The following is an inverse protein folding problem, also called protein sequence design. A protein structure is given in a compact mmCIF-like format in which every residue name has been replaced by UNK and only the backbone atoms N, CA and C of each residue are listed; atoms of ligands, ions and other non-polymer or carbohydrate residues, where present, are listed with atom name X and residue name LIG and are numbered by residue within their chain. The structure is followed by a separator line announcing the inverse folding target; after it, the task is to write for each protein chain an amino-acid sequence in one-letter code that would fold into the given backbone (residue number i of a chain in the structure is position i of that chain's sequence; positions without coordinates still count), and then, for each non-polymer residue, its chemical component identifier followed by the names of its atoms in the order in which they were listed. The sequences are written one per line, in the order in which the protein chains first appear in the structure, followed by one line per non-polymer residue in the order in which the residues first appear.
data_IF_997462905430
#
_entry.id   IF_997462905430
#
_cell.length_a   1.000
_cell.length_b   1.000
_cell.length_c   1.000
_cell.angle_alpha   90.00
_cell.angle_beta   90.00
_cell.angle_gamma   90.00
#
_symmetry.space_group_name_H-M   'P 1'
#
loop_
_entity.id
_entity.type
_entity.pdbx_description
1 polymer ?
#
# COMPACT_ATOMS: atom_id res chain seq x y z
N UNK A 1 -6.34 -13.44 0.63
CA UNK A 1 -6.76 -11.90 0.02
C UNK A 1 -7.02 -11.51 1.59
N UNK A 2 -6.58 -10.88 2.07
CA UNK A 2 -6.96 -10.52 3.31
C UNK A 2 -8.72 -9.52 3.39
N UNK A 3 -9.94 -10.28 3.91
CA UNK A 3 -10.47 -10.05 4.25
C UNK A 3 -11.71 -9.06 5.16
N UNK A 4 -10.51 -8.58 5.93
CA UNK A 4 -10.62 -8.29 7.49
C UNK A 4 -9.38 -7.11 8.18
N UNK A 5 -9.20 -5.74 8.61
CA UNK A 5 -8.12 -5.37 9.18
C UNK A 5 -8.67 -4.38 10.25
N UNK A 6 -8.75 -5.18 11.88
CA UNK A 6 -8.66 -4.31 12.50
C UNK A 6 -7.44 -3.89 12.68
N UNK A 7 -7.36 -2.34 13.45
CA UNK A 7 -6.02 -1.44 13.73
C UNK A 7 -6.50 -0.75 15.22
N UNK A 8 -5.70 -0.96 15.86
CA UNK A 8 -5.68 -0.42 17.08
C UNK A 8 -4.77 0.60 17.33
N UNK A 9 -4.16 1.89 17.94
CA UNK A 9 -2.96 2.35 18.15
C UNK A 9 -2.16 3.08 17.51
N UNK A 10 -2.69 3.47 16.24
CA UNK A 10 -1.88 3.67 15.01
C UNK A 10 -2.44 5.24 14.52
N UNK A 11 -1.36 5.88 14.65
CA UNK A 11 -1.56 7.57 14.05
C UNK A 11 -3.43 7.65 14.40
N UNK A 12 -4.04 7.84 13.53
CA UNK A 12 -5.60 7.97 13.73
C UNK A 12 -6.28 7.08 13.88
N UNK A 13 -5.64 6.08 14.01
CA UNK A 13 -5.90 4.50 13.87
C UNK A 13 -6.69 4.04 15.10
N UNK A 14 -7.62 4.44 16.11
CA UNK A 14 -7.52 3.81 17.55
C UNK A 14 -7.94 2.52 18.09
N UNK A 15 -8.77 2.06 16.97
CA UNK A 15 -9.32 1.12 17.25
C UNK A 15 -10.59 0.94 15.92
N UNK A 16 -9.70 0.69 14.82
CA UNK A 16 -10.15 1.07 13.52
C UNK A 16 -10.75 -0.64 12.95
N UNK A 17 -12.34 -1.03 12.64
CA UNK A 17 -12.06 -2.07 11.90
C UNK A 17 -12.78 -1.66 10.24
N UNK A 18 -12.07 -2.42 9.30
CA UNK A 18 -12.33 -2.02 8.33
C UNK A 18 -12.44 -3.70 7.67
N UNK A 19 -13.64 -3.54 6.76
CA UNK A 19 -13.53 -4.81 5.49
C UNK A 19 -12.80 -4.59 4.13
N UNK A 20 -12.35 -5.30 3.78
CA UNK A 20 -11.44 -5.53 2.50
C UNK A 20 -12.10 -6.51 1.67
N UNK A 21 -11.97 -5.93 0.29
CA UNK A 21 -12.80 -6.61 -0.85
C UNK A 21 -11.05 -6.99 -1.84
N UNK A 22 -11.44 -7.65 -2.75
CA UNK A 22 -10.25 -7.73 -3.83
C UNK A 22 -9.63 -5.98 -4.40
N UNK A 23 -10.61 -5.71 -4.55
CA UNK A 23 -10.57 -3.97 -4.81
C UNK A 23 -10.80 -3.12 -3.55
N UNK A 24 -10.65 -2.35 -2.99
CA UNK A 24 -11.15 -1.46 -2.11
C UNK A 24 -10.70 -0.54 -2.38
N UNK A 25 -11.55 1.01 -2.17
CA UNK A 25 -11.47 2.44 -2.50
C UNK A 25 -11.98 3.02 -1.21
N UNK A 26 -11.00 3.67 -0.31
CA UNK A 26 -11.37 4.30 0.49
C UNK A 26 -10.92 5.85 -0.04
N UNK A 27 -12.35 6.62 0.04
CA UNK A 27 -13.04 7.70 -0.09
C UNK A 27 -13.42 8.55 1.22
N UNK A 28 -12.83 9.78 1.30
CA UNK A 28 -12.60 10.55 2.67
C UNK A 28 -11.88 11.64 2.44
N UNK A 29 -12.52 12.89 3.48
CA UNK A 29 -12.03 14.40 3.36
C UNK A 29 -10.13 14.31 3.69
N UNK A 30 -9.17 15.03 3.45
CA UNK A 30 -8.14 15.47 3.80
C UNK A 30 -7.74 14.75 5.30
N UNK A 31 -6.89 13.93 6.01
CA UNK A 31 -6.65 13.63 6.83
C UNK A 31 -7.83 12.53 8.01
N UNK A 32 -8.28 11.96 7.23
CA UNK A 32 -9.74 11.33 7.49
C UNK A 32 -9.01 9.89 7.73
N UNK A 33 -7.55 9.63 7.18
CA UNK A 33 -6.94 8.23 7.66
C UNK A 33 -6.12 7.44 7.33
N UNK A 34 -7.13 7.82 5.38
CA UNK A 34 -7.39 6.61 4.38
C UNK A 34 -5.61 6.48 3.84
N UNK A 35 -4.78 6.99 3.83
CA UNK A 35 -2.98 7.13 3.77
C UNK A 35 -2.89 5.82 5.06
N UNK A 36 -3.01 6.22 6.11
CA UNK A 36 -2.88 5.67 7.69
C UNK A 36 -3.04 4.37 7.38
N UNK A 37 -4.38 4.10 6.96
CA UNK A 37 -4.37 2.09 6.65
C UNK A 37 -3.90 1.40 5.64
N UNK A 38 -3.15 2.28 4.60
CA UNK A 38 -2.74 1.71 3.49
C UNK A 38 -1.18 1.31 4.58
N UNK A 39 -0.54 2.32 4.87
CA UNK A 39 0.45 2.27 5.71
C UNK A 39 1.00 1.25 6.60
N UNK A 40 -0.52 1.05 7.38
CA UNK A 40 -0.57 0.53 8.56
C UNK A 40 0.04 -1.31 8.11
N UNK A 41 -0.95 -1.41 6.91
CA UNK A 41 -0.51 -3.00 6.57
C UNK A 41 1.40 -2.99 5.47
N UNK A 42 1.87 -1.48 5.38
CA UNK A 42 3.01 -1.58 4.87
C UNK A 42 3.94 -2.10 5.54
N UNK A 43 3.94 -1.70 6.79
CA UNK A 43 4.62 -1.69 8.65
C UNK A 43 4.71 -2.95 8.80
N UNK A 44 3.17 -3.87 8.99
CA UNK A 44 3.32 -5.61 9.13
C UNK A 44 4.19 -5.92 7.98
N UNK A 45 3.95 -5.68 6.86
CA UNK A 45 4.88 -6.43 5.56
C UNK A 45 6.05 -6.62 5.88
N UNK A 46 6.96 -5.44 6.10
CA UNK A 46 7.98 -4.83 6.51
C UNK A 46 8.81 -5.70 7.64
N UNK A 47 7.33 -5.68 8.84
CA UNK A 47 8.17 -6.50 9.97
C UNK A 47 8.19 -7.59 10.01
N UNK A 48 7.46 -8.62 8.89
CA UNK A 48 7.46 -9.61 8.17
C UNK A 48 8.86 -10.69 7.58
N UNK A 49 9.26 -9.19 6.78
CA UNK A 49 10.19 -9.42 5.86
C UNK A 49 11.67 -9.71 6.80
N UNK A 50 11.38 -8.62 7.65
CA UNK A 50 12.74 -8.78 8.31
C UNK A 50 12.90 -9.65 9.73
N UNK A 51 11.70 -10.14 10.15
CA UNK A 51 11.51 -11.19 10.79
C UNK A 51 12.15 -12.78 10.04
N UNK A 52 11.56 -12.78 8.57
CA UNK A 52 11.65 -14.06 7.88
C UNK A 52 13.63 -13.91 7.35
N UNK A 53 14.09 -12.54 7.75
CA UNK A 53 15.43 -12.69 6.98
C UNK A 53 16.76 -12.79 8.32
N UNK A 54 17.65 -13.75 8.17
CA UNK A 54 18.29 -13.85 8.91
C UNK A 54 19.42 -12.83 9.46
N UNK A 55 19.56 -12.10 8.18
CA UNK A 55 20.49 -11.36 8.46
C UNK A 55 20.23 -9.76 8.88
N UNK A 56 18.77 -9.32 8.90
CA UNK A 56 18.33 -7.95 9.09
C UNK A 56 17.86 -8.17 10.78
N UNK A 57 18.63 -7.16 11.33
CA UNK A 57 19.40 -7.24 12.32
C UNK A 57 18.53 -5.87 13.11
N UNK A 58 18.13 -5.02 12.10
CA UNK A 58 17.89 -3.62 12.95
C UNK A 58 16.41 -3.50 12.75
N UNK A 59 15.19 -3.96 13.55
CA UNK A 59 14.18 -4.13 14.39
C UNK A 59 13.80 -3.30 14.82
N UNK A 60 14.75 -2.54 15.61
CA UNK A 60 14.41 -0.99 16.51
C UNK A 60 14.60 -0.30 15.30
N UNK A 61 15.33 -0.11 14.22
CA UNK A 61 15.15 0.91 13.38
C UNK A 61 13.97 0.87 12.36
N UNK A 62 13.56 -0.41 12.39
CA UNK A 62 12.31 -0.76 11.65
C UNK A 62 10.67 0.12 12.93
N UNK A 63 11.05 -0.36 13.38
CA UNK A 63 9.75 0.30 14.70
C UNK A 63 10.14 1.78 15.12
N UNK A 64 11.08 2.44 15.23
CA UNK A 64 11.40 3.66 15.07
C UNK A 64 10.84 4.69 14.20
N UNK A 65 10.97 4.26 12.93
CA UNK A 65 10.40 4.67 11.95
C UNK A 65 9.34 4.57 11.71
N UNK A 66 8.14 3.67 12.08
CA UNK A 66 6.82 3.87 11.92
C UNK A 66 6.05 4.24 13.40
N UNK A 67 6.70 4.13 14.27
CA UNK A 67 6.16 4.59 15.97
C UNK A 67 5.94 6.46 15.74
N UNK A 68 4.99 7.16 15.90
CA UNK A 68 5.22 8.70 16.30
C UNK A 68 5.81 9.02 17.53
N UNK A 69 6.54 9.99 17.62
CA UNK A 69 6.29 10.58 19.17
C UNK A 69 5.44 11.18 19.87
N UNK A 70 4.74 10.31 20.20
CA UNK A 70 3.46 10.94 21.61
C UNK A 70 3.80 10.48 22.97
N UNK A 71 3.77 11.16 23.72
CA UNK A 71 3.86 10.73 25.24
C UNK A 71 3.47 9.55 26.04
N UNK A 72 3.23 8.86 26.27
CA UNK A 72 2.42 7.47 26.73
C UNK A 72 2.48 6.24 25.44
N UNK A 73 2.25 4.96 26.13
CA UNK A 73 2.79 3.95 25.64
C UNK A 73 1.83 3.34 24.32
N UNK A 74 2.54 3.56 23.14
CA UNK A 74 1.96 3.45 21.70
C UNK A 74 2.25 1.83 21.53
N UNK A 75 0.55 0.90 21.42
CA UNK A 75 0.77 -0.36 21.24
C UNK A 75 -0.12 -0.28 19.99
N UNK A 76 0.74 -1.09 18.58
CA UNK A 76 -0.09 -1.48 17.51
C UNK A 76 -0.82 -2.73 17.73
N UNK A 77 -1.88 -2.84 17.80
CA UNK A 77 -2.71 -3.84 17.62
C UNK A 77 -3.22 -4.28 16.78
N UNK A 78 -2.90 -5.34 15.40
CA UNK A 78 -4.11 -5.43 14.37
C UNK A 78 -4.60 -6.74 14.40
N UNK A 79 -5.69 -6.84 13.76
CA UNK A 79 -6.26 -8.55 13.52
C UNK A 79 -6.87 -8.35 12.22
N UNK A 80 -6.63 -9.80 11.88
CA UNK A 80 -6.98 -10.08 10.52
C UNK A 80 -7.71 -10.90 10.44
N UNK A 81 -8.60 -10.87 9.27
CA UNK A 81 -9.30 -12.20 9.27
C UNK A 81 -9.88 -12.75 7.62
N UNK A 82 -9.75 -14.13 7.78
CA UNK A 82 -10.00 -14.82 6.32
C UNK A 82 -11.22 -15.78 6.26
N UNK A 83 -12.20 -15.82 6.51
CA UNK A 83 -13.41 -16.75 6.44
C UNK A 83 -13.96 -17.41 7.70
N UNK A 84 -12.26 -18.15 8.20
CA UNK A 84 -12.55 -18.82 9.41
C UNK A 84 -11.56 -17.67 10.41
N UNK A 85 -12.14 -18.32 12.06
CA UNK A 85 -11.19 -17.47 13.17
C UNK A 85 -9.98 -17.27 13.63
N UNK A 86 -9.28 -16.86 12.21
CA UNK A 86 -7.55 -16.88 12.24
C UNK A 86 -7.30 -15.73 12.66
N UNK A 87 -6.40 -15.11 13.09
CA UNK A 87 -6.14 -13.58 13.64
C UNK A 87 -4.73 -13.50 14.26
N UNK A 88 -4.13 -12.31 13.48
CA UNK A 88 -2.90 -11.58 13.78
C UNK A 88 -2.98 -10.89 14.84
N UNK A 89 -2.25 -10.81 16.01
CA UNK A 89 -2.30 -9.66 16.80
C UNK A 89 -0.92 -8.88 16.70
N UNK A 90 -0.38 -8.21 16.37
CA UNK A 90 0.84 -7.38 16.59
C UNK A 90 0.61 -6.64 17.65
N UNK A 91 1.77 -6.71 18.40
CA UNK A 91 1.70 -5.54 19.95
C UNK A 91 3.38 -5.19 20.23
N UNK A 92 3.47 -4.02 19.50
CA UNK A 92 5.17 -3.18 19.73
C UNK A 92 5.01 -2.20 20.99
N UNK A 93 4.93 -1.90 21.82
CA UNK A 93 5.11 -1.11 22.81
C UNK A 93 6.41 -0.42 23.53
N UNK A 94 6.58 1.48 23.34
CA UNK A 94 7.84 1.62 22.90
C UNK A 94 7.84 2.70 24.86
N UNK A 95 8.65 2.74 26.23
CA UNK A 95 8.50 3.37 27.42
C UNK A 95 9.57 5.07 26.78
N UNK A 96 8.89 5.73 26.61
CA UNK A 96 9.79 7.09 27.01
C UNK A 96 10.39 6.80 28.24
N UNK A 97 11.49 6.94 28.39
CA UNK A 97 12.41 7.22 30.07
C UNK A 97 12.27 8.61 30.20
N UNK A 98 11.60 8.93 31.43
CA UNK A 98 11.52 10.40 31.65
C UNK A 98 12.73 11.33 31.74
N UNK A 99 13.93 10.38 31.73
CA UNK A 99 14.84 10.60 33.01
C UNK A 99 16.51 10.73 31.62
N UNK A 100 16.97 10.02 30.55
CA UNK A 100 17.62 10.51 29.77
C UNK A 100 17.94 11.76 29.32
N UNK A 101 19.21 12.54 29.22
CA UNK A 101 19.28 14.05 28.65
C UNK A 101 19.36 13.53 27.05
N UNK A 102 19.17 14.64 26.21
CA UNK A 102 19.18 14.45 24.77
C UNK A 102 20.45 14.28 24.09
N UNK A 103 20.29 12.95 24.29
CA UNK A 103 21.50 12.47 23.13
C UNK A 103 20.26 12.20 22.27
N UNK A 104 20.86 12.27 21.24
CA UNK A 104 20.08 11.81 19.82
C UNK A 104 20.15 10.56 19.96
N UNK A 105 19.50 9.36 19.51
CA UNK A 105 19.73 7.93 19.66
C UNK A 105 18.91 7.16 20.78
N UNK A 106 18.42 6.85 20.64
CA UNK A 106 17.76 5.52 21.27
C UNK A 106 16.24 5.82 22.03
N UNK A 107 14.98 5.45 21.10
CA UNK A 107 13.87 5.13 21.76
C UNK A 107 14.28 3.32 21.76
N UNK A 108 14.16 3.49 23.67
CA UNK A 108 13.76 2.08 23.85
C UNK A 108 12.41 1.18 24.10
N UNK A 109 12.44 0.37 22.85
CA UNK A 109 11.05 -0.93 23.18
C UNK A 109 11.42 -1.41 24.64
N UNK A 110 10.35 -1.76 24.77
CA UNK A 110 10.51 -2.73 26.76
C UNK A 110 9.53 -3.42 26.39
N UNK A 111 8.69 -3.53 25.41
CA UNK A 111 8.08 -5.06 25.64
C UNK A 111 7.48 -5.04 24.11
N UNK A 112 7.71 -6.16 23.33
CA UNK A 112 7.86 -6.56 21.80
C UNK A 112 6.15 -7.71 22.59
N UNK A 113 5.37 -8.06 22.03
CA UNK A 113 4.89 -9.45 22.08
C UNK A 113 3.86 -9.12 20.72
N UNK A 114 4.42 -10.79 20.22
CA UNK A 114 3.40 -11.14 18.88
C UNK A 114 2.45 -12.19 19.39
N UNK A 115 0.60 -12.01 19.14
CA UNK A 115 0.08 -13.12 19.72
C UNK A 115 -0.52 -13.46 17.92
N UNK A 116 -0.64 -14.53 17.66
CA UNK A 116 -0.84 -15.27 16.35
C UNK A 116 -2.07 -16.28 16.96
N UNK A 117 -3.38 -16.41 16.57
CA UNK A 117 -3.96 -16.85 16.68
C UNK A 117 -4.49 -17.95 15.39
N UNK A 118 -4.05 -18.83 15.58
CA UNK A 118 -4.49 -19.42 14.50
C UNK A 118 -5.52 -21.17 14.94
N UNK A 119 -6.04 -21.46 13.93
CA UNK A 119 -7.05 -22.85 14.63
C UNK A 119 -6.56 -23.82 15.12
N UNK A 120 -6.41 -23.75 16.24
CA UNK A 120 -5.58 -24.87 17.55
C UNK A 120 -4.02 -24.83 18.17
N UNK A 121 -3.73 -23.06 17.69
CA UNK A 121 -2.24 -22.97 18.41
C UNK A 121 -2.55 -21.47 18.86
N UNK A 122 -2.41 -20.77 19.85
CA UNK A 122 -2.21 -19.91 20.46
C UNK A 122 -0.40 -19.70 20.74
N UNK A 123 0.12 -18.85 20.05
CA UNK A 123 1.70 -18.94 20.13
C UNK A 123 2.05 -17.13 20.42
N UNK A 124 2.44 -16.97 21.45
CA UNK A 124 2.63 -16.11 22.06
C UNK A 124 4.31 -15.56 22.30
N UNK A 125 4.85 -15.20 21.77
CA UNK A 125 6.09 -14.43 21.87
C UNK A 125 6.29 -13.23 22.79
N UNK A 126 6.64 -12.71 23.78
CA UNK A 126 7.06 -11.95 24.72
C UNK A 126 8.36 -11.94 25.19
N UNK A 127 9.16 -10.55 24.53
CA UNK A 127 10.28 -10.31 25.10
C UNK A 127 9.98 -9.06 25.82
N UNK A 128 11.27 -8.73 27.03
CA UNK A 128 10.64 -7.71 28.19
C UNK A 128 12.28 -7.38 28.08
N UNK A 129 13.11 -6.89 27.99
CA UNK A 129 14.57 -6.10 28.87
C UNK A 129 14.58 -4.81 29.34
N UNK A 130 15.60 -4.10 30.08
CA UNK A 130 16.06 -3.11 30.68
C UNK A 130 17.10 -3.15 30.05
N UNK A 131 18.33 -3.50 29.27
CA UNK A 131 19.06 -3.71 29.21
C UNK A 131 19.48 -3.24 27.59
N UNK A 132 20.81 -2.50 27.36
CA UNK A 132 20.97 -2.06 25.83
C UNK A 132 21.18 -3.07 24.80
N UNK A 133 20.55 -3.02 23.69
CA UNK A 133 19.89 -3.83 22.39
C UNK A 133 21.04 -4.43 21.66
N UNK A 134 21.29 -5.85 21.26
CA UNK A 134 21.56 -6.56 20.26
C UNK A 134 21.17 -7.58 20.29
N UNK A 135 20.43 -7.93 19.10
CA UNK A 135 20.15 -9.56 18.40
C UNK A 135 19.20 -10.47 19.47
N UNK A 136 19.18 -10.42 20.99
CA UNK A 136 18.76 -11.44 21.91
C UNK A 136 17.25 -11.44 21.67
N UNK A 137 16.52 -10.53 21.37
CA UNK A 137 14.95 -9.81 21.54
C UNK A 137 14.73 -10.64 20.05
N UNK A 138 14.78 -10.60 19.06
CA UNK A 138 14.55 -10.76 17.47
C UNK A 138 14.18 -12.83 17.59
N UNK A 139 15.46 -13.38 17.99
CA UNK A 139 15.77 -14.54 17.98
C UNK A 139 14.46 -15.44 18.29
N UNK A 140 14.42 -14.96 19.67
CA UNK A 140 13.24 -16.25 20.20
C UNK A 140 12.13 -15.71 19.91
N UNK A 141 11.48 -14.68 19.38
CA UNK A 141 10.11 -14.16 18.78
C UNK A 141 10.49 -14.95 17.04
N UNK A 142 11.49 -14.82 16.12
CA UNK A 142 11.76 -15.87 15.74
C UNK A 142 11.81 -17.10 15.87
N UNK A 143 12.62 -17.75 16.99
CA UNK A 143 12.31 -19.29 16.78
C UNK A 143 11.19 -19.85 17.16
N UNK A 144 10.61 -19.14 17.89
CA UNK A 144 8.85 -19.21 18.18
C UNK A 144 7.78 -19.10 17.10
N UNK A 145 8.51 -18.13 16.22
CA UNK A 145 7.18 -17.87 14.69
C UNK A 145 7.61 -19.10 13.60
N UNK A 146 9.22 -19.52 13.39
CA UNK A 146 9.31 -20.15 12.87
C UNK A 146 8.95 -21.96 13.17
N UNK A 147 9.13 -21.97 14.11
CA UNK A 147 8.50 -23.22 15.25
C UNK A 147 7.00 -23.74 15.34
N UNK A 148 6.94 -22.39 14.31
CA UNK A 148 4.62 -22.42 14.74
C UNK A 148 4.46 -22.50 12.83
N UNK A 149 4.97 -22.20 12.24
CA UNK A 149 4.94 -22.61 10.47
C UNK A 149 4.25 -21.43 10.22
N UNK A 150 4.13 -20.42 11.17
CA UNK A 150 3.45 -18.97 10.30
C UNK A 150 3.73 -18.27 9.22
N UNK A 151 5.04 -18.83 9.11
CA UNK A 151 5.91 -18.55 7.73
C UNK A 151 5.19 -19.18 6.47
N UNK A 152 4.13 -20.70 6.60
CA UNK A 152 3.80 -21.09 5.84
C UNK A 152 1.98 -20.85 5.78
N UNK A 153 1.53 -19.86 6.41
CA UNK A 153 0.08 -19.37 6.58
C UNK A 153 -0.46 -18.30 5.60
N UNK A 154 -1.44 -18.71 5.15
CA UNK A 154 -2.30 -17.69 4.24
C UNK A 154 -1.84 -16.63 4.69
N UNK A 155 -2.11 -15.80 5.83
CA UNK A 155 -2.52 -14.46 6.57
C UNK A 155 -0.53 -14.06 6.20
N UNK A 156 0.40 -14.99 6.60
CA UNK A 156 1.80 -14.37 5.73
C UNK A 156 2.08 -14.40 4.63
N UNK A 157 1.30 -15.23 3.62
CA UNK A 157 0.81 -15.14 2.19
C UNK A 157 0.53 -14.21 1.80
N UNK A 158 -0.74 -13.71 2.34
CA UNK A 158 -1.15 -12.41 1.86
C UNK A 158 -0.81 -10.79 2.61
N UNK A 159 0.13 -10.92 3.11
CA UNK A 159 0.82 -9.59 4.39
C UNK A 159 2.15 -9.95 3.51
N UNK A 160 2.93 -10.91 2.32
CA UNK A 160 4.43 -11.55 2.50
C UNK A 160 5.08 -9.99 1.95
N UNK A 161 4.53 -9.58 0.77
CA UNK A 161 4.61 -8.21 0.65
C UNK A 161 3.76 -7.20 0.20
N UNK A 162 3.56 -5.90 1.04
CA UNK A 162 2.85 -4.90 0.78
C UNK A 162 3.57 -3.45 0.33
N UNK A 163 2.97 -3.14 -0.91
CA UNK A 163 4.09 -1.99 -1.83
C UNK A 163 2.63 -0.80 -1.56
N UNK A 164 3.19 0.55 -1.03
CA UNK A 164 1.98 1.70 -1.08
C UNK A 164 2.96 2.65 -1.88
N UNK A 165 2.33 2.90 -3.07
CA UNK A 165 3.09 4.21 -4.07
C UNK A 165 1.61 5.36 -4.16
N UNK A 166 2.84 6.03 -3.78
CA UNK A 166 2.20 7.39 -3.92
C UNK A 166 3.06 8.59 -4.93
N UNK A 167 2.59 8.37 -6.24
CA UNK A 167 3.64 8.93 -7.81
C UNK A 167 3.95 10.24 -7.52
N UNK A 168 5.26 10.63 -7.61
CA UNK A 168 5.36 11.98 -7.97
C UNK A 168 6.37 12.41 -9.11
N UNK A 169 5.27 13.49 -10.29
CA UNK A 169 6.14 13.50 -11.26
C UNK A 169 7.49 14.01 -11.35
N UNK A 170 7.77 14.46 -10.26
CA UNK A 170 9.35 15.03 -10.22
C UNK A 170 10.22 13.65 -10.02
N UNK A 171 9.47 12.76 -8.98
CA UNK A 171 10.38 11.37 -8.74
C UNK A 171 10.43 10.92 -9.58
N UNK A 172 9.51 10.51 -10.75
CA UNK A 172 9.33 9.92 -11.37
C UNK A 172 10.55 10.17 -12.67
N UNK A 173 10.19 11.76 -13.04
CA UNK A 173 11.67 12.24 -14.19
C UNK A 173 12.74 11.97 -13.47
N UNK A 174 13.24 11.76 -12.35
CA UNK A 174 14.33 12.14 -12.04
C UNK A 174 15.23 10.73 -12.33
N UNK A 175 16.50 11.37 -13.29
CA UNK A 175 17.59 10.38 -13.60
C UNK A 175 18.02 10.07 -11.86
N UNK A 176 18.37 8.69 -11.73
CA UNK A 176 19.02 8.15 -10.11
C UNK A 176 20.26 7.23 -10.01
N UNK A 177 21.12 7.63 -9.51
CA UNK A 177 22.24 6.47 -9.90
C UNK A 177 22.64 5.13 -9.92
N UNK A 178 23.46 4.39 -9.68
CA UNK A 178 23.57 3.06 -10.00
C UNK A 178 23.55 2.08 -8.73
N UNK A 179 23.60 3.26 -7.63
CA UNK A 179 23.09 2.75 -6.03
C UNK A 179 21.48 2.43 -5.94
N UNK A 180 20.79 2.76 -6.80
CA UNK A 180 18.95 2.29 -6.80
C UNK A 180 19.05 1.51 -7.79
N UNK A 181 18.68 -0.08 -7.39
CA UNK A 181 18.12 -0.98 -7.87
C UNK A 181 16.59 -1.37 -7.72
N UNK A 182 15.61 -0.76 -7.05
CA UNK A 182 14.13 -0.69 -7.56
C UNK A 182 13.62 0.52 -7.24
N UNK A 183 12.24 0.40 -7.69
CA UNK A 183 11.22 1.69 -7.69
C UNK A 183 10.74 1.95 -6.41
N UNK A 184 10.84 3.27 -5.56
CA UNK A 184 10.53 3.21 -4.51
C UNK A 184 9.16 3.58 -4.47
N UNK A 185 8.19 4.29 -3.39
CA UNK A 185 7.00 4.77 -3.18
C UNK A 185 6.76 5.79 -4.06
N UNK A 186 7.42 7.14 -4.23
CA UNK A 186 7.06 7.99 -4.68
C UNK A 186 7.38 7.78 -6.73
N UNK A 187 7.84 6.19 -6.70
CA UNK A 187 8.37 6.00 -8.28
C UNK A 187 9.34 6.38 -8.51
N UNK A 188 10.19 7.06 -7.75
CA UNK A 188 12.02 7.11 -8.20
C UNK A 188 12.18 5.75 -8.16
N UNK A 189 13.08 5.78 -9.52
CA UNK A 189 13.92 4.17 -9.65
C UNK A 189 13.31 3.38 -11.04
N UNK A 190 12.35 3.96 -11.55
CA UNK A 190 11.17 3.56 -12.12
C UNK A 190 11.92 3.10 -13.37
N UNK A 191 12.74 3.54 -13.92
CA UNK A 191 14.20 3.38 -15.27
C UNK A 191 14.38 1.99 -14.47
N UNK A 192 14.87 1.99 -13.67
CA UNK A 192 15.41 0.48 -13.37
C UNK A 192 14.39 -0.13 -13.06
N UNK A 193 13.66 -0.09 -12.65
CA UNK A 193 11.86 -1.23 -12.19
C UNK A 193 11.82 -2.15 -13.86
N UNK A 194 11.77 -1.06 -15.11
CA UNK A 194 11.08 -1.09 -16.42
C UNK A 194 13.06 -1.94 -16.67
N UNK A 195 13.66 -1.52 -16.54
CA UNK A 195 15.19 -2.80 -16.65
C UNK A 195 14.86 -4.08 -16.31
N UNK A 196 14.57 -4.15 -14.62
CA UNK A 196 14.34 -5.47 -14.03
C UNK A 196 13.37 -5.96 -15.15
N UNK A 197 12.15 -5.67 -15.34
CA UNK A 197 11.12 -6.27 -15.86
C UNK A 197 11.45 -6.55 -17.29
N UNK A 198 11.82 -5.89 -18.20
CA UNK A 198 12.73 -6.20 -19.33
C UNK A 198 13.94 -7.16 -18.93
N UNK A 199 14.51 -7.69 -18.27
CA UNK A 199 15.43 -8.61 -18.26
C UNK A 199 15.43 -9.63 -17.60
N UNK A 200 14.17 -9.97 -16.91
CA UNK A 200 13.47 -10.76 -15.94
C UNK A 200 12.23 -11.46 -16.79
N UNK A 201 11.23 -10.45 -17.38
CA UNK A 201 10.34 -11.26 -17.98
C UNK A 201 9.99 -10.55 -19.23
N UNK A 202 10.60 -10.62 -20.13
CA UNK A 202 10.45 -9.65 -21.80
C UNK A 202 9.37 -10.03 -21.79
N UNK A 203 8.48 -11.26 -22.09
CA UNK A 203 6.90 -11.02 -22.51
C UNK A 203 6.01 -10.12 -21.29
N UNK A 204 6.18 -10.19 -20.24
CA UNK A 204 5.74 -9.24 -19.36
C UNK A 204 5.90 -7.65 -19.88
N UNK A 205 7.21 -7.36 -20.10
CA UNK A 205 7.71 -6.23 -20.72
C UNK A 205 6.52 -6.20 -21.82
N UNK A 206 6.66 -6.56 -22.66
CA UNK A 206 5.91 -5.98 -24.11
C UNK A 206 4.78 -6.34 -24.13
N UNK A 207 4.13 -7.14 -22.98
CA UNK A 207 2.43 -6.67 -22.48
C UNK A 207 2.54 -5.11 -21.87
N UNK A 208 2.98 -5.27 -20.99
CA UNK A 208 3.10 -3.58 -20.49
C UNK A 208 3.21 -2.44 -21.49
N UNK A 209 4.08 -3.03 -22.59
CA UNK A 209 4.29 -1.79 -23.83
C UNK A 209 2.95 -1.71 -24.40
N UNK A 210 2.58 -2.91 -24.78
CA UNK A 210 1.13 -2.94 -25.14
C UNK A 210 0.05 -2.28 -24.71
N UNK A 211 -0.21 -2.16 -23.61
CA UNK A 211 -1.21 -1.53 -22.56
C UNK A 211 -0.60 -0.39 -22.46
N UNK A 212 0.18 0.48 -22.49
CA UNK A 212 0.73 1.79 -22.36
C UNK A 212 0.41 2.15 -23.81
N UNK A 213 0.71 1.27 -24.71
CA UNK A 213 -0.01 2.11 -25.85
C UNK A 213 -1.34 2.31 -26.60
N UNK A 214 -2.22 1.13 -25.55
CA UNK A 214 -3.95 1.66 -25.34
C UNK A 214 -4.27 2.81 -25.02
N UNK A 215 -3.14 3.03 -24.10
CA UNK A 215 -3.67 4.20 -23.07
C UNK A 215 -3.06 5.59 -23.12
N UNK A 216 -1.68 5.50 -23.74
CA UNK A 216 -1.08 6.45 -24.52
C UNK A 216 -1.02 6.59 -26.07
N UNK A 217 -1.66 6.41 -27.23
CA UNK A 217 -1.86 6.15 -28.37
C UNK A 217 -0.69 7.19 -29.26
N UNK A 218 -0.42 8.29 -28.59
CA UNK A 218 0.60 8.91 -29.26
C UNK A 218 1.93 8.19 -28.64
N UNK A 219 2.04 7.14 -28.09
CA UNK A 219 3.34 6.87 -27.47
C UNK A 219 3.73 5.63 -28.89
N UNK A 220 4.77 5.28 -28.90
CA UNK A 220 5.56 3.91 -29.80
C UNK A 220 5.95 2.99 -29.35
N UNK A 221 6.92 3.15 -28.05
CA UNK A 221 7.89 2.59 -27.18
C UNK A 221 8.49 3.25 -25.82
N UNK A 222 8.82 2.51 -24.91
CA UNK A 222 9.80 3.01 -23.94
C UNK A 222 11.29 2.97 -24.73
N UNK A 223 12.52 4.07 -24.25
CA UNK A 223 13.79 3.18 -24.71
C UNK A 223 14.37 3.66 -23.07
N UNK A 224 14.95 2.90 -22.95
CA UNK A 224 15.73 3.01 -21.24
C UNK A 224 17.44 3.08 -21.69
N UNK A 225 17.63 4.42 -22.04
CA UNK A 225 19.29 4.33 -22.30
C UNK A 225 20.48 4.32 -21.06
N UNK A 226 21.70 3.60 -21.31
CA UNK A 226 22.46 3.53 -20.11
C UNK A 226 23.34 4.62 -20.57
N UNK A 227 23.46 5.67 -19.43
CA UNK A 227 24.25 6.75 -19.42
C UNK A 227 25.87 5.97 -18.81
N UNK A 228 26.84 7.07 -18.91
CA UNK A 228 28.36 6.42 -18.40
C UNK A 228 28.39 5.86 -17.31
N UNK A 229 27.68 5.59 -16.33
CA UNK A 229 27.79 5.36 -15.02
C UNK A 229 27.24 4.20 -14.10
N UNK A 230 26.56 3.70 -15.37
CA UNK A 230 25.46 2.71 -15.49
C UNK A 230 24.28 2.80 -14.75
N UNK A 231 23.78 4.57 -15.20
CA UNK A 231 22.66 4.79 -14.92
C UNK A 231 21.78 4.27 -16.15
N UNK A 232 20.56 4.48 -15.68
CA UNK A 232 19.33 4.33 -16.51
C UNK A 232 18.12 5.19 -16.34
N UNK A 233 17.69 5.84 -17.49
CA UNK A 233 17.15 7.28 -18.19
C UNK A 233 16.01 6.39 -18.53
N UNK A 234 14.70 7.29 -18.48
CA UNK A 234 13.03 6.31 -18.73
C UNK A 234 13.35 7.56 -20.43
N UNK A 235 13.08 7.08 -21.52
CA UNK A 235 12.72 7.98 -22.82
C UNK A 235 11.33 7.00 -23.36
N UNK A 236 10.60 8.43 -24.20
CA UNK A 236 9.69 7.60 -24.75
C UNK A 236 9.55 7.78 -26.55
N UNK A 237 9.21 6.98 -27.12
CA UNK A 237 9.59 7.57 -28.76
C UNK A 237 7.80 7.25 -29.26
N UNK A 238 7.93 8.66 -29.70
CA UNK A 238 6.75 9.54 -30.21
C UNK A 238 6.45 8.57 -31.57
N UNK A 239 4.90 8.66 -31.74
CA UNK A 239 4.40 7.54 -33.03
C UNK A 239 4.39 8.50 -34.33
N UNK A 240 4.59 9.59 -34.00
CA UNK A 240 4.30 10.17 -35.46
C UNK A 240 5.75 10.66 -36.08
N UNK A 241 6.76 11.16 -35.28
CA UNK A 241 7.79 11.84 -35.41
C UNK A 241 8.97 11.11 -35.02
N UNK A 242 8.87 10.12 -34.34
CA UNK A 242 10.00 8.63 -34.28
C UNK A 242 10.96 9.56 -33.00
N UNK A 243 10.45 10.72 -32.53
CA UNK A 243 11.47 11.83 -31.60
C UNK A 243 11.28 11.20 -30.37
N UNK A 244 12.79 10.83 -29.59
CA UNK A 244 13.02 10.79 -28.52
C UNK A 244 12.65 11.66 -27.40
N UNK A 245 11.25 11.50 -26.20
CA UNK A 245 10.70 12.30 -25.57
C UNK A 245 11.54 11.94 -24.00
N UNK A 246 12.57 12.86 -23.57
CA UNK A 246 13.20 12.39 -21.99
C UNK A 246 12.16 12.38 -20.87
N UNK A 247 12.33 11.42 -19.83
CA UNK A 247 11.86 11.51 -18.72
C UNK A 247 10.91 13.12 -18.42
N UNK A 248 12.05 13.86 -18.36
CA UNK A 248 11.64 15.20 -17.61
C UNK A 248 10.57 15.94 -18.97
N UNK A 249 10.52 15.68 -19.57
CA UNK A 249 9.40 16.49 -20.61
C UNK A 249 8.32 15.44 -21.16
N UNK A 250 8.11 14.47 -20.74
CA UNK A 250 6.82 13.36 -20.63
C UNK A 250 5.84 14.08 -19.61
N UNK A 251 4.73 14.65 -20.05
CA UNK A 251 3.51 15.10 -19.42
C UNK A 251 3.39 14.18 -18.14
N UNK A 252 3.13 14.78 -16.45
CA UNK A 252 2.78 14.00 -15.36
C UNK A 252 1.83 13.14 -15.48
N UNK A 253 0.93 13.15 -16.04
CA UNK A 253 -0.18 12.48 -16.26
C UNK A 253 0.58 10.91 -16.86
N UNK A 254 1.41 10.98 -17.96
CA UNK A 254 1.43 9.74 -19.00
C UNK A 254 2.89 9.25 -17.75
N UNK A 255 3.63 10.09 -17.12
CA UNK A 255 4.45 9.12 -15.88
C UNK A 255 3.93 8.49 -14.93
N UNK A 256 2.64 8.77 -14.62
CA UNK A 256 1.99 8.09 -14.03
C UNK A 256 1.61 6.86 -14.14
N UNK A 257 0.76 6.96 -15.65
CA UNK A 257 0.37 5.87 -16.11
C UNK A 257 1.72 5.11 -16.43
N UNK A 258 2.77 5.28 -16.68
CA UNK A 258 3.89 4.59 -16.71
C UNK A 258 4.49 3.64 -15.80
N UNK A 259 4.67 4.16 -14.57
CA UNK A 259 4.18 4.24 -13.20
C UNK A 259 3.77 3.11 -12.79
N UNK A 260 2.06 3.22 -12.87
CA UNK A 260 0.91 2.25 -12.88
C UNK A 260 1.27 0.96 -13.26
N UNK A 261 1.27 0.78 -14.59
CA UNK A 261 1.18 0.05 -15.22
C UNK A 261 3.24 -0.78 -14.49
N UNK A 262 4.08 -0.13 -14.56
CA UNK A 262 5.33 -0.28 -13.88
C UNK A 262 4.96 -1.22 -12.43
N UNK A 263 4.23 -0.92 -11.48
CA UNK A 263 4.07 -1.01 -10.44
C UNK A 263 3.16 -2.59 -10.11
N UNK A 264 2.76 -2.74 -11.60
CA UNK A 264 1.27 -4.14 -11.46
C UNK A 264 2.44 -5.02 -12.18
N UNK A 265 3.52 -4.83 -13.35
CA UNK A 265 4.06 -5.61 -13.78
C UNK A 265 5.36 -5.96 -13.02
N UNK A 266 5.85 -5.95 -11.55
CA UNK A 266 6.93 -5.81 -10.82
C UNK A 266 7.23 -7.94 -10.94
N UNK A 267 8.32 -8.31 -11.12
CA UNK A 267 8.66 -9.89 -10.59
C UNK A 267 8.49 -10.47 -9.78
N UNK A 268 8.61 -9.69 -8.74
CA UNK A 268 8.43 -9.87 -7.18
C UNK A 268 6.99 -9.26 -6.60
N UNK A 269 5.46 -9.83 -7.60
CA UNK A 269 4.28 -9.30 -7.75
C UNK A 269 4.20 -9.26 -6.05
N UNK A 270 3.75 -8.03 -5.37
CA UNK A 270 3.14 -7.94 -4.19
C UNK A 270 1.79 -8.64 -4.04
N UNK A 271 1.72 -9.14 -2.52
CA UNK A 271 0.50 -9.55 -2.51
C UNK A 271 -0.91 -8.82 -2.02
N UNK A 272 -0.39 -6.97 -1.49
CA UNK A 272 -1.19 -6.30 -1.45
C UNK A 272 -0.64 -5.00 -2.04
N UNK A 273 -1.26 -4.13 -3.34
CA UNK A 273 -0.52 -2.99 -3.68
C UNK A 273 -1.50 -2.08 -2.93
N UNK A 274 -1.29 -0.68 -2.49
CA UNK A 274 -1.90 0.16 -2.28
C UNK A 274 -1.32 1.89 -3.23
N UNK A 275 -2.54 2.08 -3.90
CA UNK A 275 -2.58 3.24 -4.55
C UNK A 275 -3.19 4.91 -3.90
N UNK A 276 -1.99 5.64 -3.67
CA UNK A 276 -2.88 7.18 -3.13
C UNK A 276 -3.00 7.74 -4.42
N UNK A 277 -4.34 8.36 -3.99
CA UNK A 277 -4.64 9.69 -4.94
C UNK A 277 -4.59 9.67 -6.35
N UNK A 278 -4.69 8.08 -6.89
CA UNK A 278 -4.45 7.69 -7.64
C UNK A 278 -4.89 8.51 -9.41
N UNK A 279 -6.20 9.21 -8.71
CA UNK A 279 -6.73 10.64 -9.76
C UNK A 279 -5.46 11.49 -10.02
N UNK A 280 -5.03 12.10 -8.93
CA UNK A 280 -3.94 12.83 -9.26
C UNK A 280 -3.14 12.86 -10.86
N UNK A 281 -3.68 14.27 -11.49
CA UNK A 281 -3.28 14.61 -12.49
C UNK A 281 -3.32 13.96 -14.23
N UNK A 282 -4.50 12.63 -13.85
CA UNK A 282 -4.64 11.83 -14.71
C UNK A 282 -6.08 12.16 -15.34
N UNK A 283 -5.95 12.35 -15.86
CA UNK A 283 -7.46 12.68 -17.41
C UNK A 283 -9.00 11.60 -16.78
N UNK A 284 -10.07 11.68 -16.31
CA UNK A 284 -10.92 10.87 -16.04
C UNK A 284 -11.14 9.81 -17.13
N UNK A 285 -10.82 9.85 -18.07
CA UNK A 285 -10.63 8.17 -19.17
C UNK A 285 -9.48 7.20 -18.86
N UNK A 286 -8.58 8.03 -18.88
CA UNK A 286 -7.67 6.92 -18.38
C UNK A 286 -7.81 6.58 -16.82
N UNK A 287 -8.14 7.01 -15.77
CA UNK A 287 -8.27 6.92 -14.55
C UNK A 287 -9.60 5.68 -14.90
N UNK A 288 -10.74 5.86 -15.87
CA UNK A 288 -11.83 4.78 -15.55
C UNK A 288 -10.91 3.55 -16.08
N UNK A 289 -9.84 3.39 -17.37
CA UNK A 289 -9.10 2.47 -17.69
C UNK A 289 -8.34 1.92 -16.82
N UNK A 290 -7.65 2.69 -15.82
CA UNK A 290 -6.83 2.07 -14.73
C UNK A 290 -7.53 1.21 -14.00
N UNK A 291 -8.91 2.03 -13.73
CA UNK A 291 -9.89 0.94 -12.21
C UNK A 291 -10.13 -0.33 -13.04
N UNK A 292 -10.82 -0.13 -14.84
CA UNK A 292 -10.82 -1.68 -15.40
C UNK A 292 -9.76 -2.72 -14.77
N UNK A 293 -8.54 -1.87 -15.10
CA UNK A 293 -7.78 -3.31 -15.25
C UNK A 293 -7.28 -3.22 -13.73
N UNK A 294 -7.05 -2.77 -12.65
CA UNK A 294 -7.10 -3.36 -11.55
C UNK A 294 -8.50 -3.68 -11.21
N UNK A 295 -9.52 -4.02 -11.23
CA UNK A 295 -10.39 -4.84 -11.15
C UNK A 295 -9.84 -6.55 -11.87
N UNK A 296 -9.47 -6.36 -13.23
CA UNK A 296 -9.01 -7.33 -13.77
C UNK A 296 -7.70 -8.18 -12.88
N UNK A 297 -6.83 -7.28 -12.43
CA UNK A 297 -5.64 -7.37 -11.65
C UNK A 297 -6.21 -8.20 -9.77
N UNK A 298 -7.34 -7.32 -9.56
CA UNK A 298 -7.55 -8.01 -8.22
C UNK A 298 -8.20 -9.29 -8.17
N UNK A 299 -8.76 -9.51 -9.62
CA UNK A 299 -9.11 -10.91 -9.37
C UNK A 299 -8.97 -12.57 -10.30
N UNK A 300 -8.14 -11.76 -11.66
CA UNK A 300 -7.25 -12.71 -12.27
C UNK A 300 -6.34 -12.63 -12.33
N UNK A 301 -5.35 -11.45 -11.71
CA UNK A 301 -4.07 -11.37 -11.61
C UNK A 301 -3.53 -10.52 -13.22
N UNK A 302 -2.22 -9.96 -13.24
CA UNK A 302 -1.61 -10.32 -14.54
C UNK A 302 -0.99 -11.21 -14.97
N UNK A 303 0.06 -11.68 -14.39
CA UNK A 303 0.81 -12.78 -14.05
C UNK A 303 0.07 -14.27 -13.92
N UNK A 304 -1.18 -14.27 -13.51
CA UNK A 304 -1.89 -15.41 -13.05
C UNK A 304 -2.29 -15.59 -11.65
N UNK A 305 -1.68 -14.24 -11.18
CA UNK A 305 -1.95 -14.49 -9.47
C UNK A 305 -2.64 -12.93 -8.79
N UNK A 306 -3.88 -13.19 -8.38
CA UNK A 306 -4.37 -12.04 -7.94
C UNK A 306 -4.03 -11.05 -6.90
N UNK A 307 -4.12 -10.00 -7.59
CA UNK A 307 -3.07 -9.05 -6.20
C UNK A 307 -4.42 -8.25 -5.40
N UNK A 308 -4.15 -7.98 -3.89
CA UNK A 308 -5.60 -7.20 -3.41
C UNK A 308 -5.11 -5.65 -3.70
N UNK A 309 -6.17 -5.03 -4.09
CA UNK A 309 -5.85 -3.36 -4.35
C UNK A 309 -6.44 -2.85 -3.90
N UNK A 310 -5.92 -1.70 -2.60
CA UNK A 310 -6.30 -0.99 -2.05
C UNK A 310 -6.16 0.47 -2.57
N UNK A 311 -7.11 1.55 -2.90
CA UNK A 311 -6.87 2.88 -3.47
C UNK A 311 -7.81 3.71 -2.15
N UNK A 312 -6.53 4.44 -2.29
CA UNK A 312 -7.19 5.67 -1.58
C UNK A 312 -7.76 7.37 -2.63
N UNK A 313 -8.62 8.02 -2.31
CA UNK A 313 -8.91 8.50 -3.75
C UNK A 313 -9.58 10.05 -2.59
N UNK A 314 -9.92 10.98 -3.25
CA UNK A 314 -10.59 12.60 -3.37
C UNK A 314 -11.74 12.89 -4.29
N UNK A 315 -11.64 11.23 -5.10
CA UNK A 315 -12.29 12.08 -6.62
C UNK A 315 -13.48 11.21 -6.58
N UNK A 316 -14.68 12.15 -6.88
CA UNK A 316 -16.21 11.75 -7.06
C UNK A 316 -16.32 10.86 -8.17
N UNK A 317 -15.03 11.26 -9.17
CA UNK A 317 -15.20 10.77 -10.30
C UNK A 317 -14.86 9.40 -10.72
N UNK A 318 -13.67 8.67 -9.34
CA UNK A 318 -13.66 7.50 -9.57
C UNK A 318 -14.53 6.61 -8.84
N UNK A 319 -15.09 6.94 -7.67
CA UNK A 319 -16.40 6.78 -7.51
C UNK A 319 -17.16 5.87 -8.65
N UNK A 320 -17.88 6.36 -9.14
CA UNK A 320 -18.54 5.79 -10.73
C UNK A 320 -18.08 4.80 -11.64
N UNK A 321 -16.82 4.53 -11.26
CA UNK A 321 -16.13 3.33 -11.64
C UNK A 321 -16.09 2.36 -10.55
N UNK A 322 -16.73 2.08 -10.01
CA UNK A 322 -16.33 1.41 -8.71
C UNK A 322 -17.58 0.61 -8.09
N UNK A 323 -17.89 -0.39 -7.87
CA UNK A 323 -19.33 -0.91 -7.29
C UNK A 323 -19.34 -0.68 -5.90
N UNK A 324 -20.39 -0.44 -5.35
CA UNK A 324 -20.57 -0.13 -3.96
C UNK A 324 -20.28 -0.67 -2.93
N UNK A 325 -20.21 -1.67 -2.93
CA UNK A 325 -19.57 -2.57 -2.09
C UNK A 325 -17.98 -2.83 -1.94
N UNK A 326 -17.28 -2.25 -2.88
CA UNK A 326 -15.91 -2.07 -3.03
C UNK A 326 -15.77 -0.67 -2.46
N UNK A 327 -16.66 0.46 -1.94
CA UNK A 327 -15.93 1.57 -1.17
C UNK A 327 -16.68 1.87 0.41
N UNK A 328 -15.23 2.17 0.58
CA UNK A 328 -15.37 2.87 2.27
C UNK A 328 -15.38 4.24 2.63
N UNK A 329 -16.34 4.92 3.11
CA UNK A 329 -16.32 5.86 3.43
C UNK A 329 -15.20 6.43 4.89
N UNK A 330 -14.37 7.07 4.77
CA UNK A 330 -13.40 7.60 6.08
C UNK A 330 -13.42 9.16 6.66
N UNK A 331 -14.07 8.97 7.24
CA UNK A 331 -14.34 9.86 8.40
C UNK A 331 -13.18 10.09 9.87
N UNK A 332 -13.46 11.62 10.29
CA UNK A 332 -12.66 11.79 11.44
C UNK A 332 -13.32 12.12 12.50
N UNK A 333 -13.82 11.63 13.35
CA UNK A 333 -14.68 12.06 14.70
C UNK A 333 -14.13 13.02 15.28
N UNK A 334 -15.12 13.51 16.25
CA UNK A 334 -14.70 14.78 17.04
C UNK A 334 -13.53 14.64 17.90
N UNK A 335 -13.28 13.13 18.35
CA UNK A 335 -11.98 12.89 19.22
C UNK A 335 -10.72 12.97 18.22
N UNK A 336 -10.62 13.28 17.15
CA UNK A 336 -9.52 12.99 16.26
C UNK A 336 -9.38 11.31 15.60
N UNK A 337 -10.09 10.36 15.63
CA UNK A 337 -10.26 9.30 15.40
C UNK A 337 -10.57 8.93 14.33
N UNK A 338 -10.09 7.72 13.31
CA UNK A 338 -10.69 7.61 12.15
C UNK A 338 -11.80 6.73 12.12
N UNK A 339 -12.84 6.98 11.71
CA UNK A 339 -13.96 5.72 11.48
C UNK A 339 -14.20 5.50 10.15
N UNK A 340 -14.43 4.20 9.75
CA UNK A 340 -14.54 3.71 8.25
C UNK A 340 -16.18 3.05 8.32
N UNK A 341 -16.61 3.24 7.41
CA UNK A 341 -18.04 2.76 6.70
C UNK A 341 -18.09 2.06 5.69
N UNK A 342 -18.84 0.85 5.97
CA UNK A 342 -19.09 0.50 4.32
C UNK A 342 -20.35 1.08 3.74
N UNK A 343 -20.67 1.14 2.54
CA UNK A 343 -21.79 1.69 1.83
C UNK A 343 -23.29 0.99 2.30
N UNK A 344 -24.23 1.28 3.00
CA UNK A 344 -25.41 0.79 3.35
C UNK A 344 -25.75 0.06 1.75
N UNK A 345 -25.11 -0.80 1.10
CA UNK A 345 -26.55 -1.29 -0.11
C UNK A 345 -27.24 -1.95 0.52
N UNK A 346 -27.27 -2.44 1.70
CA UNK A 346 -28.95 -3.63 1.91
C UNK A 346 -29.83 -2.56 2.44
N UNK A 347 -29.32 -0.82 2.14
CA UNK A 347 -30.60 -0.16 3.03
C UNK A 347 -31.42 0.41 1.41
N UNK A 348 -32.79 0.23 1.18
CA UNK A 348 -33.60 0.62 0.07
C UNK A 348 -33.63 1.98 0.06
N UNK A 349 -33.29 3.01 1.09
CA UNK A 349 -33.30 4.23 1.12
C UNK A 349 -31.62 4.68 0.39
N UNK A 350 -30.98 3.79 0.44
CA UNK A 350 -29.51 4.25 -0.57
C UNK A 350 -29.77 3.91 -2.03
N UNK A 351 -30.18 2.26 -2.24
CA UNK A 351 -30.67 2.00 -3.42
C UNK A 351 -31.35 2.85 -4.29
N UNK A 352 -32.36 3.21 -3.60
CA UNK A 352 -33.81 4.39 -4.20
C UNK A 352 -32.69 5.81 -4.65
N UNK A 353 -31.93 6.11 -3.39
CA UNK A 353 -31.12 7.44 -4.21
C UNK A 353 -29.71 7.10 -4.79
N UNK A 354 -29.16 6.11 -5.15
CA UNK A 354 -28.46 5.39 -6.49
C UNK A 354 -29.26 5.12 -7.66
N UNK A 355 -30.11 4.43 -7.90
CA UNK A 355 -31.21 5.09 -8.71
C UNK A 355 -31.56 6.14 -9.02
N UNK A 356 -31.88 7.45 -8.03
CA UNK A 356 -32.29 8.64 -8.33
C UNK A 356 -30.80 9.58 -9.45
N UNK A 357 -29.59 9.29 -8.65
CA UNK A 357 -28.53 9.55 -9.49
C UNK A 357 -28.17 8.62 -10.56
N UNK A 358 -28.74 7.90 -11.12
CA UNK A 358 -28.43 6.67 -12.39
C UNK A 358 -27.43 6.19 -12.32
N UNK A 359 -27.02 5.85 -11.02
CA UNK A 359 -25.80 4.56 -10.59
C UNK A 359 -24.78 5.53 -10.02
N UNK A 360 -24.39 6.78 -10.26
CA UNK A 360 -23.20 7.85 -9.84
C UNK A 360 -23.19 8.02 -8.69
N UNK A 361 -21.83 7.26 -8.12
CA UNK A 361 -21.68 7.21 -6.32
C UNK A 361 -20.95 8.32 -6.18
N UNK A 362 -20.67 8.83 -7.14
CA UNK A 362 -19.72 10.30 -7.29
C UNK A 362 -20.67 11.19 -6.81
N UNK A 363 -21.99 11.75 -6.97
CA UNK A 363 -22.98 12.80 -7.15
C UNK A 363 -23.39 12.22 -5.94
N UNK A 364 -23.98 10.90 -5.53
CA UNK A 364 -24.09 10.69 -4.05
C UNK A 364 -23.63 11.19 -3.10
N UNK A 365 -22.18 10.77 -3.10
CA UNK A 365 -21.17 11.25 -2.37
C UNK A 365 -21.48 12.86 -1.40
N UNK A 366 -21.72 13.97 -2.38
CA UNK A 366 -22.24 15.21 -2.05
C UNK A 366 -23.12 15.20 -1.36
N UNK A 367 -24.21 14.26 -1.27
CA UNK A 367 -25.44 14.08 -0.54
C UNK A 367 -25.58 13.95 0.89
N UNK A 368 -24.29 13.74 0.98
CA UNK A 368 -24.16 13.00 2.29
C UNK A 368 -24.85 11.68 2.93
N UNK A 369 -24.76 11.31 2.27
CA UNK A 369 -26.07 9.82 1.67
C UNK A 369 -25.11 8.78 2.97
N UNK A 370 -23.99 8.52 2.57
CA UNK A 370 -22.96 7.65 3.08
C UNK A 370 -21.41 7.92 4.16
N UNK A 371 -21.59 9.19 4.08
CA UNK A 371 -20.30 9.37 4.79
C UNK A 371 -19.00 9.61 4.01
N UNK A 372 -17.94 10.13 4.38
CA UNK A 372 -16.28 10.48 3.72
C UNK A 372 -17.02 11.91 3.33
N UNK A 373 -17.95 12.94 3.26
CA UNK A 373 -18.29 13.97 2.57
C UNK A 373 -16.83 15.71 3.18
N UNK A 374 -16.10 15.88 2.51
CA UNK A 374 -15.42 17.27 2.87
C UNK A 374 -16.67 17.76 3.84
N UNK A 375 -16.26 18.18 5.01
CA UNK A 375 -17.15 18.89 5.93
C UNK A 375 -16.83 20.84 5.57
#
# INVERSE_FOLDING_TARGET
MLSKLQVQHYKSLFDTEITLEPLTVFIGPNGSGKSNICESLSVLSSFFQAISNPQDYDMQGLFTKYTQKTGSNQSFESKFWQGQLNYLVFKASSLTIEDDPPSEEGKNITELSLGIDYPEQLIFAKASSKDYVRNKYTERVRSELIGSGVFDSEIFSALKKVEVYDFSPAALARVVGSSVTSMNRTGEGIAYALVDILHADRQGFDELEERLRQLLPNISRIVLPRGNNQSFSLELIDKYSDHHIPSSDISDGSLRIIAFLTALYQEDTPSIICFEEIENGVHPWLLHKMVELLKIVSTEGISGQPVQVLITTHSPTLLNYVDPHQVRAVEIDKEGKTQVHTLPTDSARFRKALEAYDGDLGELWFTDQFGGNPA
#
